data_IF_465005892788
#
_entry.id   IF_465005892788
#
_cell.length_a   1.000
_cell.length_b   1.000
_cell.length_c   1.000
_cell.angle_alpha   90.00
_cell.angle_beta   90.00
_cell.angle_gamma   90.00
#
_symmetry.space_group_name_H-M   'P 1'
#
loop_
_entity.id
_entity.type
_entity.pdbx_description
1 polymer ?
#
# COMPACT_ATOMS: atom_id res chain seq x y z
N UNK A 1 -7.63 -21.07 -61.45
CA UNK A 1 -8.93 -19.88 -60.40
C UNK A 1 -8.69 -20.72 -59.03
N UNK A 2 -8.18 -19.86 -58.27
CA UNK A 2 -7.81 -18.32 -57.95
C UNK A 2 -6.88 -18.04 -57.61
N UNK A 3 -6.13 -17.08 -58.23
CA UNK A 3 -5.31 -15.97 -57.63
C UNK A 3 -6.06 -14.63 -57.55
N UNK A 4 -5.05 -13.88 -56.22
CA UNK A 4 -5.70 -12.05 -55.59
C UNK A 4 -7.03 -12.71 -55.02
N UNK A 5 -7.29 -12.40 -54.05
CA UNK A 5 -7.82 -10.78 -53.18
C UNK A 5 -6.83 -10.84 -51.83
N UNK A 6 -5.93 -10.11 -51.33
CA UNK A 6 -5.62 -9.20 -50.04
C UNK A 6 -5.34 -9.63 -49.14
N UNK A 7 -4.32 -9.53 -48.53
CA UNK A 7 -3.31 -8.59 -48.30
C UNK A 7 -3.89 -7.37 -47.06
N UNK A 8 -4.58 -8.20 -46.00
CA UNK A 8 -4.39 -6.82 -44.76
C UNK A 8 -4.64 -7.99 -43.56
N UNK A 9 -3.80 -8.90 -42.69
CA UNK A 9 -3.77 -8.90 -41.73
C UNK A 9 -2.12 -9.52 -41.26
N UNK A 10 -0.78 -8.97 -41.79
CA UNK A 10 0.42 -8.66 -41.23
C UNK A 10 0.15 -7.74 -40.15
N UNK A 11 0.46 -7.58 -39.11
CA UNK A 11 0.95 -7.20 -37.86
C UNK A 11 0.09 -7.11 -36.69
N UNK A 12 -0.08 -8.23 -36.45
CA UNK A 12 -0.39 -8.12 -34.56
C UNK A 12 0.12 -8.97 -33.83
N UNK A 13 0.66 -9.99 -34.53
CA UNK A 13 1.41 -11.29 -33.08
C UNK A 13 2.88 -11.55 -33.63
N UNK A 14 3.88 -10.50 -33.40
CA UNK A 14 5.32 -10.58 -33.20
C UNK A 14 5.60 -9.18 -33.29
N UNK A 15 5.89 -8.69 -31.91
CA UNK A 15 6.90 -7.64 -31.40
C UNK A 15 6.94 -8.47 -30.22
N UNK A 16 7.73 -9.55 -30.50
CA UNK A 16 8.92 -10.05 -29.35
C UNK A 16 9.82 -9.30 -30.07
N UNK A 17 9.84 -7.83 -29.81
CA UNK A 17 10.84 -7.08 -29.73
C UNK A 17 11.72 -7.62 -28.66
N UNK A 18 12.89 -8.25 -28.96
CA UNK A 18 14.38 -8.16 -28.03
C UNK A 18 14.71 -6.29 -27.41
N UNK A 19 13.74 -6.15 -26.53
CA UNK A 19 13.46 -4.56 -26.18
C UNK A 19 14.41 -4.79 -24.97
N UNK A 20 15.68 -4.82 -25.17
CA UNK A 20 16.45 -4.17 -24.15
C UNK A 20 15.92 -3.15 -22.67
N UNK A 21 16.60 -3.86 -21.80
CA UNK A 21 16.27 -3.30 -20.58
C UNK A 21 14.71 -2.89 -20.00
N UNK A 22 14.75 -3.84 -19.11
CA UNK A 22 13.11 -3.48 -18.00
C UNK A 22 13.33 -2.38 -16.92
N UNK A 23 13.28 -1.00 -17.72
CA UNK A 23 12.59 0.33 -16.95
C UNK A 23 11.41 0.77 -17.53
N UNK A 24 10.03 -0.10 -17.22
CA UNK A 24 8.82 -0.16 -17.59
C UNK A 24 8.25 0.71 -16.29
N UNK A 25 7.01 1.63 -16.90
CA UNK A 25 6.38 1.85 -15.41
C UNK A 25 5.82 0.40 -14.89
N UNK A 26 5.83 0.93 -13.54
CA UNK A 26 4.89 -0.16 -12.63
C UNK A 26 3.28 0.96 -12.53
N UNK A 27 3.57 2.10 -12.43
CA UNK A 27 1.91 2.91 -11.72
C UNK A 27 2.77 4.15 -12.31
N UNK A 28 1.36 4.83 -12.44
CA UNK A 28 1.24 6.25 -12.63
C UNK A 28 0.40 6.79 -11.91
N UNK A 29 0.20 7.78 -10.96
CA UNK A 29 -0.67 8.68 -10.46
C UNK A 29 -0.74 9.79 -11.27
N UNK A 30 -2.08 9.93 -11.26
CA UNK A 30 -1.99 11.04 -12.02
C UNK A 30 -2.78 12.30 -11.24
N UNK A 31 -3.20 13.39 -10.37
CA UNK A 31 -3.68 14.54 -9.89
C UNK A 31 -4.29 15.35 -10.86
N UNK A 32 -5.60 15.81 -10.58
CA UNK A 32 -5.98 16.87 -11.63
C UNK A 32 -5.70 18.15 -10.95
N UNK A 33 -5.48 18.42 -10.04
CA UNK A 33 -4.18 19.37 -9.99
C UNK A 33 -2.74 19.28 -9.14
N UNK A 34 -1.98 19.94 -9.77
CA UNK A 34 -0.31 20.11 -9.07
C UNK A 34 -0.30 19.77 -7.58
N UNK A 35 0.15 19.17 -7.06
CA UNK A 35 0.36 19.12 -5.31
C UNK A 35 2.37 18.83 -5.11
N UNK A 36 2.52 20.08 -3.94
CA UNK A 36 4.10 20.31 -3.93
C UNK A 36 3.88 19.31 -2.73
N UNK A 37 5.52 18.48 -3.37
CA UNK A 37 6.35 17.56 -2.75
C UNK A 37 7.53 18.48 -2.13
N UNK A 38 8.03 17.67 -1.68
CA UNK A 38 9.62 18.24 -1.00
C UNK A 38 10.65 16.90 -1.31
N UNK A 39 11.47 16.93 -1.58
CA UNK A 39 12.36 16.10 -1.86
C UNK A 39 13.73 16.25 -1.09
N UNK A 40 13.85 15.21 -0.17
CA UNK A 40 15.17 15.26 0.86
C UNK A 40 16.07 13.94 0.54
N UNK A 41 17.30 14.80 0.49
CA UNK A 41 18.66 13.62 0.39
C UNK A 41 19.09 12.88 1.43
N UNK A 42 19.24 11.79 1.56
CA UNK A 42 19.60 10.46 2.39
C UNK A 42 20.93 10.97 3.09
N UNK A 43 21.58 9.96 4.04
CA UNK A 43 22.75 9.65 3.73
C UNK A 43 23.50 8.60 3.11
N UNK A 44 22.46 7.67 2.29
CA UNK A 44 22.94 7.04 1.33
C UNK A 44 22.92 7.60 -0.01
N UNK A 45 23.17 8.39 0.33
CA UNK A 45 23.12 9.47 -1.81
C UNK A 45 21.66 9.76 -2.47
N UNK A 46 20.33 8.50 -1.77
CA UNK A 46 19.29 8.28 -2.41
C UNK A 46 18.56 9.99 -1.83
N UNK A 47 17.84 10.35 -2.90
CA UNK A 47 16.93 11.21 -3.28
C UNK A 47 15.27 10.51 -2.98
N UNK A 48 14.77 11.41 -1.94
CA UNK A 48 13.41 10.70 -1.58
C UNK A 48 12.48 11.92 -1.53
N UNK A 49 10.78 11.47 -2.02
CA UNK A 49 10.14 12.02 -2.06
C UNK A 49 9.36 12.39 -1.05
N UNK A 50 8.69 13.34 -0.48
CA UNK A 50 8.05 13.59 0.87
C UNK A 50 6.56 14.36 0.13
N UNK A 51 5.67 14.26 1.25
CA UNK A 51 4.26 15.12 1.08
C UNK A 51 3.87 15.45 2.40
N UNK A 52 3.34 16.30 2.21
CA UNK A 52 1.98 17.11 3.45
C UNK A 52 1.60 15.89 4.38
N UNK A 53 2.15 15.99 5.09
CA UNK A 53 1.38 14.68 6.87
C UNK A 53 2.19 13.38 6.87
N UNK A 54 3.42 13.59 5.80
CA UNK A 54 4.59 12.70 6.05
C UNK A 54 5.73 12.86 7.55
N UNK A 55 5.79 12.21 8.58
CA UNK A 55 6.57 11.98 9.69
C UNK A 55 7.82 11.55 9.68
N UNK A 56 8.62 12.83 9.75
CA UNK A 56 10.06 11.60 10.26
C UNK A 56 10.28 11.73 11.69
N UNK A 57 10.76 10.49 12.15
CA UNK A 57 10.79 10.15 13.44
C UNK A 57 12.33 9.37 13.26
N UNK A 58 12.80 9.36 14.44
CA UNK A 58 14.07 9.38 15.52
C UNK A 58 14.21 7.93 15.58
N UNK A 59 14.85 6.70 15.14
CA UNK A 59 15.41 5.41 15.63
C UNK A 59 15.96 5.15 16.90
N UNK A 60 16.33 6.49 17.42
CA UNK A 60 17.29 6.53 18.63
C UNK A 60 16.25 7.08 19.90
N UNK A 61 14.87 7.73 19.40
CA UNK A 61 14.20 8.48 20.38
C UNK A 61 12.77 8.44 19.21
N UNK A 62 11.86 7.48 19.55
CA UNK A 62 10.93 7.34 18.50
C UNK A 62 10.02 8.46 18.98
N UNK A 63 9.91 8.80 20.20
CA UNK A 63 9.31 10.32 20.95
C UNK A 63 9.04 11.42 20.39
N UNK A 64 10.55 11.46 19.72
CA UNK A 64 10.68 12.52 18.31
C UNK A 64 10.17 12.42 17.39
N UNK A 65 9.35 13.10 17.10
CA UNK A 65 8.53 12.93 15.37
C UNK A 65 8.17 14.26 14.98
N UNK A 66 8.55 14.55 13.81
CA UNK A 66 8.49 15.57 13.02
C UNK A 66 7.24 15.48 11.84
N UNK A 67 6.06 15.84 11.67
CA UNK A 67 5.15 16.03 10.73
C UNK A 67 5.46 17.02 9.60
N UNK A 68 5.34 16.90 8.67
CA UNK A 68 5.66 18.15 7.28
C UNK A 68 3.91 18.62 7.42
N UNK A 69 3.54 19.69 8.66
CA UNK A 69 2.29 19.97 7.99
C UNK A 69 2.57 21.20 6.77
N UNK A 70 3.07 21.52 6.17
CA UNK A 70 3.04 22.41 5.23
C UNK A 70 4.26 22.61 4.20
N UNK A 71 3.92 22.38 2.78
CA UNK A 71 5.17 22.34 1.69
C UNK A 71 4.84 23.64 1.03
N UNK A 72 5.71 24.31 0.78
CA UNK A 72 5.57 25.78 -0.37
C UNK A 72 6.89 25.49 -0.85
N UNK A 73 6.54 27.08 -1.65
CA UNK A 73 7.98 26.82 -2.78
C UNK A 73 9.52 27.21 -1.71
N UNK A 74 10.40 26.43 -2.12
CA UNK A 74 11.62 26.31 -1.53
C UNK A 74 11.69 26.12 0.71
N UNK A 75 10.45 26.17 1.22
CA UNK A 75 10.40 25.71 2.52
C UNK A 75 9.47 24.33 2.55
N UNK A 76 9.82 23.79 3.96
CA UNK A 76 9.01 22.35 4.64
C UNK A 76 8.82 23.41 5.89
N UNK A 77 7.45 23.40 6.27
CA UNK A 77 7.00 23.45 7.70
C UNK A 77 7.48 22.06 8.02
N UNK A 78 7.65 22.09 9.31
CA UNK A 78 7.49 20.82 10.33
C UNK A 78 6.91 21.15 11.41
N UNK A 79 6.04 20.22 11.89
CA UNK A 79 5.25 20.38 13.11
C UNK A 79 5.82 18.77 14.33
N UNK A 80 6.45 19.47 15.09
CA UNK A 80 6.40 18.20 16.30
C UNK A 80 5.02 17.30 16.76
N UNK A 81 5.37 16.45 16.58
CA UNK A 81 3.92 15.61 17.08
C UNK A 81 3.01 15.91 18.28
N UNK A 82 4.38 15.97 19.12
CA UNK A 82 3.08 16.22 20.70
C UNK A 82 3.62 17.37 21.25
N UNK A 83 3.87 18.33 21.07
CA UNK A 83 4.13 19.69 21.47
C UNK A 83 3.02 20.82 20.59
N UNK A 84 2.89 20.17 19.15
CA UNK A 84 2.61 20.98 18.18
C UNK A 84 3.15 22.32 17.85
N UNK A 85 4.70 22.50 18.09
CA UNK A 85 5.93 24.15 17.90
C UNK A 85 5.82 23.51 16.43
N UNK A 86 5.77 24.59 15.96
CA UNK A 86 7.07 24.44 14.31
C UNK A 86 8.01 24.71 14.08
N UNK A 87 8.57 24.40 13.52
CA UNK A 87 9.61 24.49 13.09
C UNK A 87 9.92 24.53 11.44
N UNK A 88 10.28 26.07 10.99
CA UNK A 88 10.54 26.06 9.03
C UNK A 88 12.31 25.42 8.88
N UNK A 89 11.90 24.61 7.73
CA UNK A 89 13.36 24.17 6.55
C UNK A 89 13.46 24.87 5.43
N UNK A 90 14.24 25.44 5.21
CA UNK A 90 14.77 26.12 3.99
C UNK A 90 15.78 24.72 2.94
N UNK A 91 15.54 25.33 1.81
CA UNK A 91 16.68 24.72 1.16
C UNK A 91 18.29 24.65 0.98
N UNK A 92 18.29 22.99 1.40
CA UNK A 92 19.95 23.45 1.57
C UNK A 92 19.86 23.40 3.18
N UNK A 93 18.90 23.02 4.08
CA UNK A 93 19.48 22.67 5.46
C UNK A 93 18.77 21.34 5.91
N UNK A 94 19.29 21.08 7.10
CA UNK A 94 19.35 19.50 7.61
C UNK A 94 17.96 19.57 8.12
N UNK A 95 17.40 18.22 7.99
CA UNK A 95 15.82 17.98 8.92
C UNK A 95 16.54 18.06 10.29
N UNK A 96 15.67 19.01 11.28
CA UNK A 96 16.07 19.20 12.42
C UNK A 96 15.61 17.51 13.65
N UNK A 97 16.68 16.62 13.60
CA UNK A 97 16.63 15.75 13.75
C UNK A 97 18.12 15.06 13.36
N UNK A 98 19.09 15.18 14.81
CA UNK A 98 20.72 15.28 14.69
C UNK A 98 20.88 13.45 14.27
N UNK A 99 19.96 12.76 14.53
CA UNK A 99 20.02 11.02 14.22
C UNK A 99 20.10 10.72 12.44
N UNK A 100 18.58 11.43 12.03
CA UNK A 100 18.42 11.04 10.46
C UNK A 100 20.00 11.64 9.24
N UNK A 101 20.84 12.59 9.30
CA UNK A 101 21.39 13.22 8.33
C UNK A 101 20.96 14.00 6.93
N UNK A 102 19.38 14.08 7.27
CA UNK A 102 18.66 13.96 6.04
C UNK A 102 18.16 16.02 5.57
N UNK A 103 18.79 16.04 4.32
CA UNK A 103 18.98 17.60 3.99
C UNK A 103 17.56 17.86 3.09
N UNK A 104 17.09 18.76 3.36
CA UNK A 104 16.01 19.13 2.69
C UNK A 104 16.68 19.89 1.26
N UNK A 105 16.25 19.57 -0.17
CA UNK A 105 16.87 19.41 -1.21
C UNK A 105 16.30 20.80 -1.89
N UNK A 106 14.94 20.78 -2.24
CA UNK A 106 14.15 21.48 -2.93
C UNK A 106 12.74 21.35 -2.85
N UNK A 107 11.85 21.75 -3.05
CA UNK A 107 10.36 21.40 -3.67
C UNK A 107 10.00 21.53 -4.85
N UNK A 108 9.20 20.47 -5.11
CA UNK A 108 8.86 20.30 -6.79
C UNK A 108 7.39 20.08 -7.00
N UNK A 109 6.67 21.07 -7.38
CA UNK A 109 5.16 21.20 -7.88
C UNK A 109 4.92 20.02 -9.11
N UNK A 110 3.98 18.83 -9.08
CA UNK A 110 3.91 17.76 -9.51
C UNK A 110 2.33 16.90 -9.73
N UNK A 111 1.87 16.86 -10.83
CA UNK A 111 0.62 16.48 -11.44
C UNK A 111 0.63 14.54 -11.62
N UNK A 112 1.67 14.42 -11.94
CA UNK A 112 2.22 12.84 -12.29
C UNK A 112 3.68 12.43 -11.45
N UNK A 113 3.41 11.53 -10.60
CA UNK A 113 4.48 10.36 -9.74
C UNK A 113 3.97 8.96 -10.89
N UNK A 114 5.63 8.95 -11.48
CA UNK A 114 5.83 7.24 -12.31
C UNK A 114 6.48 6.52 -11.33
N UNK A 115 6.55 5.34 -11.64
CA UNK A 115 6.65 4.53 -10.47
C UNK A 115 7.46 3.50 -11.51
N UNK A 116 8.89 3.13 -11.62
CA UNK A 116 9.56 2.21 -12.16
C UNK A 116 9.96 1.25 -11.26
N UNK A 117 9.95 0.25 -12.03
CA UNK A 117 11.32 -1.18 -11.21
C UNK A 117 12.41 -1.25 -12.06
N UNK A 118 13.66 -0.57 -11.56
CA UNK A 118 14.86 -1.12 -12.09
C UNK A 118 15.11 -2.70 -12.42
N UNK A 119 16.19 -2.65 -13.20
CA UNK A 119 17.25 -4.31 -12.82
C UNK A 119 18.38 -3.14 -11.74
N UNK A 120 18.56 -4.31 -10.91
CA UNK A 120 19.34 -4.17 -9.98
C UNK A 120 21.04 -3.77 -10.46
N UNK A 121 21.75 -2.80 -10.85
CA UNK A 121 22.86 -2.83 -11.22
C UNK A 121 24.15 -4.02 -10.39
N UNK A 122 23.65 -4.61 -9.26
CA UNK A 122 24.42 -5.26 -8.52
C UNK A 122 23.64 -6.58 -8.04
N UNK A 123 24.19 -7.57 -7.07
CA UNK A 123 23.29 -8.91 -6.38
C UNK A 123 23.04 -7.74 -4.64
N UNK A 124 21.53 -7.23 -5.47
CA UNK A 124 21.06 -6.62 -4.15
C UNK A 124 20.89 -7.27 -2.80
N UNK A 125 21.40 -7.44 -1.17
CA UNK A 125 20.61 -8.17 -0.52
C UNK A 125 19.53 -7.61 0.17
N UNK A 126 18.09 -8.49 1.32
CA UNK A 126 17.54 -7.91 1.02
C UNK A 126 17.66 -6.69 2.04
N UNK A 127 18.47 -6.31 2.81
CA UNK A 127 18.94 -5.17 3.16
C UNK A 127 19.50 -3.77 2.53
N UNK A 128 20.09 -4.20 0.93
CA UNK A 128 20.37 -3.28 0.28
C UNK A 128 18.93 -3.10 -0.33
N UNK A 129 17.83 -3.23 -0.41
CA UNK A 129 16.66 -2.79 -1.08
C UNK A 129 15.95 -2.02 -0.68
N UNK A 130 16.73 -0.55 -1.27
CA UNK A 130 16.41 1.00 -0.97
C UNK A 130 14.80 0.64 -1.32
N UNK A 131 13.74 2.13 -0.47
CA UNK A 131 12.96 2.12 -1.09
C UNK A 131 13.00 3.39 -2.19
N UNK A 132 11.83 3.62 -3.15
CA UNK A 132 12.04 4.54 -3.90
C UNK A 132 12.58 5.30 -4.07
N UNK A 133 13.23 5.88 -4.95
CA UNK A 133 14.32 7.09 -5.28
C UNK A 133 13.74 8.18 -6.24
N UNK A 134 13.59 9.17 -6.24
CA UNK A 134 13.52 10.28 -7.13
C UNK A 134 15.00 9.82 -7.90
N UNK A 135 15.06 9.82 -9.29
CA UNK A 135 15.43 9.75 -10.28
C UNK A 135 15.36 10.70 -11.45
N UNK A 136 14.05 11.28 -11.70
CA UNK A 136 13.99 11.72 -13.01
C UNK A 136 12.66 13.31 -12.23
N UNK A 137 12.96 14.74 -12.99
CA UNK A 137 11.82 15.30 -12.38
C UNK A 137 11.92 16.26 -13.76
N UNK A 138 10.30 16.11 -14.27
CA UNK A 138 10.04 16.44 -15.73
C UNK A 138 8.93 17.39 -16.20
N UNK A 139 8.81 18.52 -16.23
CA UNK A 139 7.82 18.90 -16.40
C UNK A 139 6.73 18.73 -15.54
N UNK A 140 6.49 18.39 -14.51
CA UNK A 140 5.78 17.91 -13.30
C UNK A 140 5.37 16.68 -13.63
N UNK A 141 6.15 15.91 -13.67
CA UNK A 141 6.30 14.55 -13.72
C UNK A 141 7.34 14.18 -12.28
N UNK A 142 7.25 13.30 -11.72
CA UNK A 142 8.61 12.46 -10.87
C UNK A 142 8.46 11.45 -11.05
N UNK A 143 9.62 10.96 -11.37
CA UNK A 143 9.83 9.63 -11.88
C UNK A 143 10.62 8.82 -9.82
N UNK A 144 10.09 8.02 -9.86
CA UNK A 144 10.40 6.90 -8.99
C UNK A 144 10.76 5.71 -9.15
N UNK A 145 12.12 5.53 -8.89
CA UNK A 145 12.35 3.78 -9.10
C UNK A 145 12.97 3.17 -7.94
N UNK A 146 12.31 2.17 -7.98
CA UNK A 146 13.32 0.90 -7.00
C UNK A 146 13.52 0.07 -8.00
N UNK A 147 15.02 -0.63 -6.91
CA UNK A 147 15.24 -1.79 -7.64
C UNK A 147 14.55 -3.19 -7.52
N UNK A 148 14.64 -3.66 -8.64
CA UNK A 148 13.05 -5.32 -8.54
C UNK A 148 14.35 -6.24 -8.32
N UNK A 149 13.06 -6.90 -7.32
CA UNK A 149 13.66 -8.09 -6.78
C UNK A 149 12.57 -9.11 -7.58
N UNK A 150 13.25 -10.25 -8.32
CA UNK A 150 12.16 -11.13 -8.69
C UNK A 150 11.52 -12.62 -8.47
N UNK A 151 12.26 -12.28 -6.71
CA UNK A 151 11.84 -13.32 -5.65
C UNK A 151 10.28 -13.03 -4.75
N UNK A 152 10.18 -11.88 -5.59
CA UNK A 152 9.13 -10.83 -4.64
C UNK A 152 7.73 -10.77 -5.58
N UNK A 153 8.01 -11.75 -7.09
CA UNK A 153 6.85 -11.32 -7.71
C UNK A 153 5.95 -12.75 -7.31
N UNK A 154 4.48 -11.94 -7.40
CA UNK A 154 3.25 -13.12 -6.92
C UNK A 154 3.54 -14.53 -8.28
N UNK A 155 3.67 -15.72 -8.02
CA UNK A 155 3.03 -16.63 -8.69
C UNK A 155 2.12 -15.81 -9.87
N UNK A 156 2.24 -16.93 -11.18
CA UNK A 156 0.97 -16.74 -12.18
C UNK A 156 -0.02 -16.24 -12.05
N UNK A 157 -0.97 -15.30 -12.17
CA UNK A 157 -2.24 -15.17 -11.76
C UNK A 157 -3.13 -16.11 -12.75
N UNK A 158 -4.38 -16.51 -12.00
CA UNK A 158 -5.13 -17.06 -12.49
C UNK A 158 -6.25 -16.27 -13.28
N UNK A 159 -7.02 -17.04 -14.62
CA UNK A 159 -8.11 -16.09 -15.08
C UNK A 159 -8.56 -15.21 -15.00
N UNK A 160 -9.32 -15.80 -13.56
CA UNK A 160 -10.23 -14.52 -12.89
C UNK A 160 -9.27 -13.75 -11.94
N UNK A 161 -8.33 -14.28 -11.94
CA UNK A 161 -7.20 -12.50 -11.05
C UNK A 161 -6.70 -11.77 -12.30
N UNK A 162 -6.47 -12.45 -13.53
CA UNK A 162 -5.82 -11.24 -14.72
C UNK A 162 -6.96 -10.68 -14.93
N UNK A 163 -8.62 -10.79 -15.01
CA UNK A 163 -9.77 -10.11 -14.90
C UNK A 163 -9.82 -8.75 -13.87
N UNK A 164 -9.52 -9.06 -12.89
CA UNK A 164 -10.20 -8.77 -11.87
C UNK A 164 -8.61 -7.08 -11.72
N UNK A 165 -7.49 -7.80 -11.88
CA UNK A 165 -6.13 -6.92 -11.67
C UNK A 165 -5.75 -6.43 -12.87
N UNK A 166 -5.76 -6.62 -14.21
CA UNK A 166 -5.53 -6.19 -15.64
C UNK A 166 -7.01 -5.11 -15.88
N UNK A 167 -7.94 -5.35 -15.34
CA UNK A 167 -9.20 -4.38 -15.93
C UNK A 167 -8.61 -2.99 -15.28
N UNK A 168 -9.01 -1.74 -16.61
CA UNK A 168 -8.51 -0.74 -16.00
C UNK A 168 -9.13 0.10 -14.68
N UNK A 169 -9.14 0.68 -13.90
CA UNK A 169 -9.09 1.74 -13.07
C UNK A 169 -10.76 1.93 -13.70
N UNK A 170 -11.25 2.11 -12.47
CA UNK A 170 -12.99 2.62 -12.94
C UNK A 170 -13.61 3.29 -11.54
N UNK A 171 -13.40 4.39 -11.97
CA UNK A 171 -13.86 5.58 -10.39
C UNK A 171 -15.40 5.22 -10.12
N UNK A 172 -15.97 4.90 -11.55
CA UNK A 172 -17.38 4.50 -11.83
C UNK A 172 -17.75 3.53 -11.63
N UNK A 173 -16.73 2.22 -11.14
CA UNK A 173 -17.28 0.92 -10.76
C UNK A 173 -18.56 1.03 -9.49
N UNK A 174 -19.61 0.14 -9.36
CA UNK A 174 -20.59 0.26 -8.64
C UNK A 174 -19.99 0.32 -6.95
N UNK A 175 -20.79 1.04 -6.47
CA UNK A 175 -20.04 1.43 -4.87
C UNK A 175 -20.33 0.27 -4.21
N UNK A 176 -20.28 -0.84 -4.16
CA UNK A 176 -20.39 -2.09 -3.45
C UNK A 176 -19.45 -1.71 -1.93
N UNK A 177 -20.13 -1.07 -0.90
CA UNK A 177 -19.17 -0.75 0.41
C UNK A 177 -19.29 -1.81 1.23
N UNK A 178 -18.68 -2.10 1.93
CA UNK A 178 -18.38 -2.95 3.31
C UNK A 178 -20.05 -2.46 4.12
N UNK A 179 -20.88 -3.47 4.37
CA UNK A 179 -21.71 -3.13 5.02
C UNK A 179 -21.27 -3.67 6.54
N UNK A 180 -21.22 -2.20 7.43
CA UNK A 180 -20.50 -2.78 8.92
C UNK A 180 -21.62 -3.24 9.37
N UNK A 181 -22.94 -3.01 9.57
CA UNK A 181 -23.76 -3.79 9.54
C UNK A 181 -23.99 -5.04 9.92
N UNK A 182 -23.29 -5.81 8.87
CA UNK A 182 -23.32 -6.81 8.69
C UNK A 182 -22.33 -7.74 9.71
N UNK A 183 -21.40 -6.99 10.15
CA UNK A 183 -20.13 -7.21 11.21
C UNK A 183 -20.75 -7.26 12.40
N UNK A 184 -22.08 -6.36 12.88
CA UNK A 184 -22.56 -6.13 13.61
C UNK A 184 -23.36 -7.78 14.42
N UNK A 185 -23.92 -8.47 13.03
CA UNK A 185 -24.62 -9.74 13.27
C UNK A 185 -23.46 -10.98 13.22
N UNK A 186 -22.28 -10.69 13.25
CA UNK A 186 -21.20 -11.83 13.46
C UNK A 186 -21.30 -11.93 14.67
N UNK A 187 -21.47 -13.12 15.78
CA UNK A 187 -21.04 -13.71 16.68
C UNK A 187 -20.18 -13.78 17.07
N UNK A 188 -19.13 -13.44 17.69
CA UNK A 188 -18.16 -13.77 18.59
C UNK A 188 -18.16 -14.05 19.84
N UNK A 189 -17.06 -14.38 20.35
CA UNK A 189 -16.71 -14.76 21.85
C UNK A 189 -15.33 -14.75 22.08
N UNK A 190 -14.52 -14.00 22.78
CA UNK A 190 -13.89 -14.29 23.82
C UNK A 190 -12.92 -15.73 24.48
N UNK A 191 -12.69 -16.17 24.16
CA UNK A 191 -12.23 -17.46 24.92
C UNK A 191 -10.78 -17.45 25.48
N UNK A 192 -9.82 -16.62 24.94
CA UNK A 192 -8.74 -16.44 25.75
C UNK A 192 -8.26 -15.11 25.46
N UNK A 193 -6.73 -14.87 25.64
CA UNK A 193 -6.12 -13.48 25.66
C UNK A 193 -6.29 -12.60 24.28
N UNK A 194 -5.91 -13.66 23.09
CA UNK A 194 -5.91 -13.21 22.02
C UNK A 194 -7.20 -14.07 21.04
N UNK A 195 -8.01 -15.10 21.53
CA UNK A 195 -8.61 -16.21 20.70
C UNK A 195 -10.16 -15.66 21.22
N UNK A 196 -10.34 -16.42 19.70
CA UNK A 196 -12.18 -15.71 19.84
C UNK A 196 -12.90 -16.85 18.92
N UNK A 197 -13.85 -17.41 19.22
CA UNK A 197 -14.72 -18.02 18.73
C UNK A 197 -15.93 -17.42 17.90
N UNK A 198 -15.89 -17.89 16.62
CA UNK A 198 -16.71 -17.60 15.85
C UNK A 198 -17.67 -18.38 15.23
N UNK A 199 -18.79 -17.79 15.28
CA UNK A 199 -20.20 -18.32 14.39
C UNK A 199 -19.85 -18.93 13.42
N UNK A 200 -19.62 -19.45 12.46
CA UNK A 200 -20.10 -19.79 10.79
C UNK A 200 -20.78 -19.09 10.00
N UNK A 201 -22.11 -19.57 10.50
CA UNK A 201 -23.50 -19.34 10.24
C UNK A 201 -23.77 -17.55 10.28
N UNK A 202 -23.50 -17.11 11.19
CA UNK A 202 -23.60 -15.31 11.16
C UNK A 202 -22.74 -14.85 10.77
N UNK A 203 -21.58 -15.23 10.41
CA UNK A 203 -20.55 -14.93 9.74
C UNK A 203 -20.70 -14.53 7.89
N UNK A 204 -21.21 -15.25 7.41
CA UNK A 204 -21.45 -15.90 6.12
C UNK A 204 -21.83 -14.44 5.32
N UNK A 205 -22.91 -13.65 5.86
CA UNK A 205 -23.02 -12.99 5.00
C UNK A 205 -21.75 -11.57 4.92
N UNK A 206 -21.27 -11.47 6.02
CA UNK A 206 -20.11 -10.49 6.44
C UNK A 206 -19.02 -11.16 5.37
N UNK A 207 -18.70 -12.26 5.57
CA UNK A 207 -17.71 -12.93 4.47
C UNK A 207 -17.84 -12.48 3.19
N UNK A 208 -18.76 -12.86 2.69
CA UNK A 208 -19.80 -12.66 1.16
C UNK A 208 -19.37 -11.19 1.13
N UNK A 209 -19.86 -9.91 1.21
CA UNK A 209 -19.92 -8.74 1.23
C UNK A 209 -18.58 -8.10 1.58
N UNK A 210 -17.91 -8.91 2.24
CA UNK A 210 -16.48 -8.30 1.99
C UNK A 210 -15.56 -8.64 0.70
N UNK A 211 -16.32 -10.06 0.07
CA UNK A 211 -15.41 -10.13 -1.06
C UNK A 211 -15.51 -9.35 -2.10
N UNK A 212 -17.03 -9.19 -1.95
CA UNK A 212 -17.38 -7.98 -2.91
C UNK A 212 -16.91 -6.89 -3.08
N UNK A 213 -17.26 -6.14 -1.95
CA UNK A 213 -16.50 -4.93 -1.37
C UNK A 213 -14.69 -4.81 -1.95
N UNK A 214 -13.90 -6.01 -1.54
CA UNK A 214 -12.74 -6.03 -1.90
C UNK A 214 -12.46 -6.02 -3.37
N UNK A 215 -13.68 -6.67 -4.46
CA UNK A 215 -13.50 -6.68 -5.79
C UNK A 215 -13.89 -5.03 -6.30
N UNK A 216 -14.61 -4.97 -5.95
CA UNK A 216 -14.73 -2.90 -6.72
C UNK A 216 -14.05 -2.30 -5.53
N UNK A 217 -13.10 -2.27 -4.92
CA UNK A 217 -12.43 -1.84 -4.05
C UNK A 217 -10.59 -1.55 -4.46
N UNK A 218 -10.50 -3.11 -5.29
CA UNK A 218 -9.35 -3.45 -6.26
C UNK A 218 -9.18 -1.96 -7.13
N UNK A 219 -10.76 -2.13 -7.79
CA UNK A 219 -10.94 -1.08 -9.14
C UNK A 219 -10.53 0.50 -8.78
N UNK A 220 -10.88 1.01 -8.04
CA UNK A 220 -11.45 2.06 -6.90
C UNK A 220 -9.81 2.70 -6.04
N UNK A 221 -8.87 1.17 -6.02
CA UNK A 221 -7.40 1.82 -4.94
C UNK A 221 -6.92 2.92 -5.57
N UNK A 222 -6.61 3.61 -4.45
CA UNK A 222 -5.82 5.46 -4.65
C UNK A 222 -4.49 4.66 -4.43
N UNK A 223 -3.21 5.14 -5.04
CA UNK A 223 -2.40 4.92 -5.16
C UNK A 223 -1.60 5.68 -4.55
N UNK A 224 -1.38 5.61 -3.38
CA UNK A 224 -0.29 7.02 -2.57
C UNK A 224 1.12 6.31 -2.15
N UNK A 225 2.20 7.45 -2.17
CA UNK A 225 3.50 7.22 -1.71
C UNK A 225 3.72 7.38 0.07
N UNK A 226 4.33 6.87 0.67
CA UNK A 226 4.71 7.35 2.26
C UNK A 226 6.05 7.02 2.51
N UNK A 227 6.81 8.29 3.16
CA UNK A 227 8.43 8.01 3.03
C UNK A 227 8.68 6.81 4.31
N UNK A 228 9.51 5.63 3.98
CA UNK A 228 9.91 4.67 4.82
C UNK A 228 9.11 3.49 4.81
N UNK A 229 7.94 3.53 4.39
CA UNK A 229 6.84 2.48 3.75
C UNK A 229 6.79 1.89 2.87
N UNK A 230 7.12 2.97 1.53
CA UNK A 230 7.16 2.73 0.26
C UNK A 230 5.75 3.19 -0.46
N UNK A 231 5.87 2.41 -1.48
CA UNK A 231 4.28 2.75 -2.40
C UNK A 231 3.29 2.48 -1.28
N UNK A 232 2.41 2.90 -1.38
CA UNK A 232 1.32 2.43 -0.60
C UNK A 232 -0.53 2.42 -1.57
N UNK A 233 -1.25 1.61 -1.10
CA UNK A 233 -2.66 1.52 -1.66
C UNK A 233 -3.52 1.90 -0.65
N UNK A 234 -4.05 2.98 -0.36
CA UNK A 234 -5.45 3.33 0.35
C UNK A 234 -6.46 2.51 -0.20
N UNK A 235 -7.12 2.00 0.57
CA UNK A 235 -8.67 1.60 0.75
C UNK A 235 -9.62 2.31 1.72
N UNK A 236 -10.55 3.01 1.31
CA UNK A 236 -11.80 3.55 1.82
C UNK A 236 -13.15 2.75 2.32
N UNK A 237 -13.54 2.28 3.36
CA UNK A 237 -14.19 1.08 3.58
C UNK A 237 -15.12 2.03 4.80
N UNK A 238 -16.64 1.76 4.91
CA UNK A 238 -17.35 2.13 5.84
C UNK A 238 -16.77 1.29 7.43
N UNK A 239 -15.93 0.76 7.16
CA UNK A 239 -15.23 -0.22 8.03
C UNK A 239 -13.93 0.69 8.67
N UNK A 240 -13.70 1.20 7.95
CA UNK A 240 -12.47 2.19 8.46
C UNK A 240 -11.22 2.50 7.38
N UNK A 241 -10.57 3.28 7.10
CA UNK A 241 -9.68 3.15 5.93
C UNK A 241 -8.63 2.27 6.31
N UNK A 242 -7.89 1.45 5.32
CA UNK A 242 -6.72 1.00 5.08
C UNK A 242 -6.11 1.05 4.26
N UNK A 243 -4.54 0.80 4.88
CA UNK A 243 -3.12 1.31 3.80
C UNK A 243 -2.24 0.05 3.68
N UNK A 244 -2.21 -0.12 2.10
CA UNK A 244 -1.47 -1.50 2.04
C UNK A 244 -0.07 -0.99 1.99
N UNK A 245 0.99 -1.28 2.40
CA UNK A 245 2.60 -1.45 2.25
C UNK A 245 3.13 -2.68 2.32
N UNK A 246 4.56 -2.61 2.09
CA UNK A 246 5.48 -3.40 2.06
C UNK A 246 5.28 -4.46 3.27
N UNK A 247 5.17 -3.83 4.37
CA UNK A 247 4.99 -4.46 5.38
C UNK A 247 3.76 -5.20 6.33
N UNK A 248 3.03 -4.54 5.18
CA UNK A 248 1.42 -5.23 5.66
C UNK A 248 0.23 -4.44 5.10
N UNK A 249 -1.31 -4.60 5.79
CA UNK A 249 -2.28 -3.80 5.50
C UNK A 249 -2.09 -2.79 7.54
N UNK A 250 -1.98 -1.70 7.28
CA UNK A 250 -2.22 -0.77 8.22
C UNK A 250 -3.57 -0.74 8.48
N UNK A 251 -3.91 -0.94 9.75
CA UNK A 251 -5.42 -0.16 10.07
C UNK A 251 -5.37 0.55 10.43
N UNK A 252 -6.07 1.85 9.61
CA UNK A 252 -6.74 3.27 10.31
C UNK A 252 -7.96 3.74 10.34
N UNK A 253 -8.54 4.61 11.27
CA UNK A 253 -9.78 5.18 11.58
C UNK A 253 -10.85 3.66 11.08
N UNK A 254 -10.72 3.43 12.28
CA UNK A 254 -11.88 2.54 12.44
C UNK A 254 -13.01 2.30 12.76
N UNK A 255 -13.95 2.37 11.73
CA UNK A 255 -15.68 3.00 12.44
C UNK A 255 -16.45 1.79 12.83
N UNK A 256 -15.99 0.76 12.99
CA UNK A 256 -16.86 0.05 13.59
C UNK A 256 -16.49 -0.47 14.59
N UNK A 257 -16.98 0.02 15.63
CA UNK A 257 -16.32 -0.43 17.40
C UNK A 257 -16.93 -1.77 17.64
N UNK A 258 -17.46 -2.80 16.60
CA UNK A 258 -17.00 -4.44 16.69
C UNK A 258 -15.84 -5.01 16.38
N UNK A 259 -15.07 -4.32 14.99
CA UNK A 259 -14.00 -5.02 14.92
C UNK A 259 -13.02 -4.92 16.04
N UNK A 260 -12.83 -3.48 17.00
CA UNK A 260 -12.00 -3.34 18.04
C UNK A 260 -12.86 -4.09 19.34
N UNK A 261 -13.66 -4.15 19.53
CA UNK A 261 -14.20 -5.02 20.88
C UNK A 261 -14.64 -6.47 20.31
N UNK A 262 -14.94 -7.19 19.48
CA UNK A 262 -15.29 -8.30 19.00
C UNK A 262 -14.47 -9.03 18.19
N UNK A 263 -13.46 -8.66 18.13
CA UNK A 263 -12.05 -9.20 17.02
C UNK A 263 -10.50 -8.79 17.49
N UNK A 264 -10.98 -8.01 18.56
CA UNK A 264 -9.71 -7.39 19.19
C UNK A 264 -8.85 -6.71 18.06
N UNK A 265 -8.99 -6.27 16.73
CA UNK A 265 -8.00 -5.59 15.59
C UNK A 265 -7.92 -4.20 16.23
N UNK A 266 -7.31 -3.63 16.25
CA UNK A 266 -7.18 -1.92 16.99
C UNK A 266 -6.66 -1.29 15.48
N UNK A 267 -6.71 -0.12 16.17
CA UNK A 267 -6.08 0.89 15.05
C UNK A 267 -4.62 0.76 15.22
N UNK A 268 -3.55 1.08 13.96
CA UNK A 268 -2.39 0.83 14.23
C UNK A 268 -1.63 -0.50 14.16
N UNK A 269 -2.83 -1.15 14.16
CA UNK A 269 -2.33 -2.52 13.65
C UNK A 269 -1.12 -2.73 12.61
N UNK A 270 -0.87 -3.21 12.08
CA UNK A 270 -0.27 -3.95 10.98
C UNK A 270 -0.54 -5.41 10.88
N UNK A 271 -1.44 -5.59 10.04
CA UNK A 271 -2.00 -7.18 9.86
C UNK A 271 -0.45 -7.17 8.76
N UNK A 272 -0.03 -8.69 9.14
CA UNK A 272 1.46 -8.82 8.14
C UNK A 272 0.74 -10.29 7.17
N UNK A 273 0.17 -11.33 7.95
CA UNK A 273 -0.16 -12.35 7.41
C UNK A 273 -1.67 -12.72 7.72
N UNK A 274 -2.15 -13.80 7.56
CA UNK A 274 -3.69 -14.32 7.53
C UNK A 274 -3.11 -15.93 7.04
N UNK A 275 -3.56 -16.70 8.08
CA UNK A 275 -3.48 -18.28 8.06
C UNK A 275 -1.98 -18.31 7.38
N UNK A 276 -1.03 -17.97 7.92
CA UNK A 276 0.60 -17.81 7.22
C UNK A 276 0.67 -17.04 5.66
N UNK A 277 -0.58 -16.58 5.12
CA UNK A 277 -0.33 -16.18 3.55
C UNK A 277 0.33 -14.53 3.73
N UNK A 278 1.06 -13.76 3.47
CA UNK A 278 1.48 -12.36 3.34
C UNK A 278 0.42 -11.52 2.62
N UNK A 279 -0.20 -10.64 3.81
CA UNK A 279 -1.06 -9.64 2.82
C UNK A 279 -0.39 -8.11 2.96
N UNK A 280 0.48 -8.07 2.01
CA UNK A 280 1.39 -7.10 1.82
C UNK A 280 0.85 -6.94 0.18
N UNK A 281 -0.08 -6.99 -0.55
CA UNK A 281 -0.42 -6.78 -1.57
C UNK A 281 -1.84 -7.11 -1.78
N UNK A 282 -2.70 -6.40 -2.46
CA UNK A 282 -4.14 -6.39 -2.56
C UNK A 282 -4.17 -7.79 -3.71
N UNK A 283 -3.56 -8.80 -4.15
CA UNK A 283 -3.63 -9.71 -4.56
C UNK A 283 -3.21 -10.85 -3.71
N UNK A 284 -2.54 -10.81 -2.46
CA UNK A 284 -2.47 -11.60 -1.19
C UNK A 284 -3.48 -11.52 -1.19
N UNK A 285 -4.57 -10.44 -0.63
CA UNK A 285 -5.48 -10.28 0.14
C UNK A 285 -6.87 -10.97 -0.81
N UNK A 286 -6.98 -10.81 -2.21
CA UNK A 286 -7.90 -11.43 -2.68
C UNK A 286 -7.66 -13.12 -2.25
N UNK A 287 -6.70 -13.55 -2.83
CA UNK A 287 -6.08 -15.20 -2.35
C UNK A 287 -6.42 -15.32 -0.93
N UNK A 288 -5.91 -14.92 -0.04
CA UNK A 288 -6.86 -15.16 1.29
C UNK A 288 -8.38 -14.96 1.36
N UNK A 289 -8.51 -13.96 0.75
CA UNK A 289 -10.35 -14.07 1.11
C UNK A 289 -10.78 -15.19 0.49
N UNK A 290 -10.45 -15.19 -1.31
CA UNK A 290 -11.21 -16.62 -1.65
C UNK A 290 -10.86 -17.94 -0.87
N UNK A 291 -9.46 -18.56 -0.44
CA UNK A 291 -9.25 -19.62 0.36
C UNK A 291 -10.03 -19.66 1.44
N UNK A 292 -10.69 -18.76 2.11
CA UNK A 292 -11.35 -18.39 3.37
C UNK A 292 -12.74 -18.73 3.68
N UNK A 293 -13.35 -18.10 2.26
CA UNK A 293 -14.38 -18.08 1.36
C UNK A 293 -15.31 -19.10 0.92
N UNK A 294 -14.21 -19.94 -0.28
CA UNK A 294 -14.25 -21.47 -0.98
C UNK A 294 -14.06 -22.48 -0.39
N UNK A 295 -13.55 -22.25 1.14
CA UNK A 295 -13.35 -23.27 1.82
C UNK A 295 -13.65 -23.22 3.18
N UNK A 296 -14.91 -24.18 3.25
CA UNK A 296 -16.15 -24.57 4.10
C UNK A 296 -16.04 -25.10 5.33
N UNK A 297 -14.65 -25.92 5.23
CA UNK A 297 -14.03 -26.68 6.33
C UNK A 297 -12.84 -25.73 7.10
N UNK A 298 -12.23 -24.22 7.02
CA UNK A 298 -11.91 -23.59 7.30
C UNK A 298 -12.05 -23.65 8.95
N UNK A 299 -11.29 -24.13 9.86
CA UNK A 299 -11.80 -24.06 10.97
C UNK A 299 -10.80 -23.18 11.97
N UNK A 300 -9.96 -22.65 11.64
CA UNK A 300 -8.94 -21.83 12.14
C UNK A 300 -8.72 -20.51 11.24
N UNK A 301 -8.88 -19.18 11.48
CA UNK A 301 -7.78 -17.95 11.21
C UNK A 301 -7.32 -17.35 12.15
N UNK A 302 -5.77 -16.97 11.76
CA UNK A 302 -4.76 -16.96 12.29
C UNK A 302 -4.22 -15.40 11.46
N UNK A 303 -4.29 -14.14 12.56
CA UNK A 303 -3.97 -13.11 12.23
C UNK A 303 -2.38 -12.79 12.57
N UNK A 304 -1.18 -12.42 12.32
CA UNK A 304 -0.15 -11.77 12.71
C UNK A 304 -0.14 -10.46 12.36
N UNK A 305 -0.29 -9.75 13.46
CA UNK A 305 -0.25 -8.58 13.47
C UNK A 305 1.14 -7.42 14.42
N UNK A 306 1.65 -6.87 14.02
CA UNK A 306 2.48 -5.87 14.42
C UNK A 306 1.64 -4.92 15.28
N UNK A 307 1.80 -4.42 16.76
CA UNK A 307 1.12 -3.65 17.31
C UNK A 307 1.96 -2.94 18.25
N UNK A 308 2.24 -1.86 18.38
CA UNK A 308 3.35 -0.90 19.21
C UNK A 308 4.68 -1.56 18.58
N UNK A 309 4.87 -1.76 17.85
CA UNK A 309 6.57 -2.63 17.32
C UNK A 309 6.56 -4.28 17.93
N UNK A 310 5.44 -4.34 18.43
CA UNK A 310 5.14 -5.82 19.06
C UNK A 310 4.78 -6.76 17.79
N UNK A 311 5.48 -7.85 17.71
CA UNK A 311 4.91 -8.79 16.71
C UNK A 311 3.93 -10.15 17.78
N UNK A 312 2.50 -10.19 17.46
CA UNK A 312 1.29 -11.01 17.78
C UNK A 312 0.47 -11.24 16.99
N UNK A 313 -0.16 -12.63 17.61
CA UNK A 313 -1.08 -13.44 16.42
C UNK A 313 -2.16 -13.26 17.34
N UNK A 314 -3.12 -12.66 16.13
CA UNK A 314 -4.73 -13.22 16.54
C UNK A 314 -5.36 -14.41 16.40
N UNK A 315 -6.12 -15.04 16.92
CA UNK A 315 -6.43 -16.70 16.48
C UNK A 315 -7.96 -16.35 16.90
N UNK A 316 -8.80 -17.21 15.57
CA UNK A 316 -10.23 -17.15 15.70
C UNK A 316 -10.52 -18.26 14.87
N UNK A 317 -11.06 -19.04 16.06
CA UNK A 317 -11.81 -20.26 15.93
C UNK A 317 -13.17 -20.47 15.40
N UNK A 318 -13.36 -20.64 13.73
CA UNK A 318 -14.74 -20.95 13.32
C UNK A 318 -15.43 -22.35 13.68
N UNK A 319 -16.40 -22.01 14.24
CA UNK A 319 -17.50 -23.35 14.64
C UNK A 319 -18.91 -23.08 13.71
#
# INVERSE_FOLDING_TARGET
MFKRLKILFIIAFTIILAGSAFASPVGTVKENKSSWYAIIGTRNKGKKLYMAGDIFFSDKFPAKSLRISEIKENTLVLEDVKSGASVIVKAGESIPMEDLGMIFEKTVASSVLEYNYNKPARKITRDDLEDFTVKNLEKQKIVLEKDYDRASQAAQLSGREEEIFSSPRDKDADKKIILAELFNQVKSEKIGDDVWALNRGSAESAIHNIGSALVSAIKKVEPGYRFGEGPILKFNTDLGSVVVNRDGFLVQNIIAAKLTEDFGIKEGDIIKTINGYPVNSLLGLYRVYENVASNKDTKLLSLDIARDGKTKTLVYKIR
#
